data_IF_166959970927
#
_entry.id   IF_166959970927
#
_cell.length_a   1.000
_cell.length_b   1.000
_cell.length_c   1.000
_cell.angle_alpha   90.00
_cell.angle_beta   90.00
_cell.angle_gamma   90.00
#
_symmetry.space_group_name_H-M   'P 1'
#
loop_
_entity.id
_entity.type
_entity.pdbx_description
1 polymer ?
#
# COMPACT_ATOMS: atom_id res chain seq x y z
N UNK A 1 48.76 76.17 -4.82
CA UNK A 1 48.37 76.26 -3.46
C UNK A 1 47.92 75.30 -3.12
N UNK A 2 48.34 74.81 -1.48
CA UNK A 2 47.66 73.43 -0.94
C UNK A 2 47.35 71.85 -1.39
N UNK A 3 47.71 71.15 -1.16
CA UNK A 3 47.71 69.76 -0.94
C UNK A 3 46.83 69.26 0.09
N UNK A 4 46.12 68.22 -0.40
CA UNK A 4 45.85 67.22 0.85
C UNK A 4 45.78 65.60 -0.08
N UNK A 5 46.67 64.90 0.79
CA UNK A 5 46.44 63.48 0.40
C UNK A 5 45.83 62.74 1.94
N UNK A 6 45.22 61.96 1.94
CA UNK A 6 44.95 60.89 3.04
C UNK A 6 44.36 59.88 2.56
N UNK A 7 44.92 58.23 3.10
CA UNK A 7 45.06 57.24 3.03
C UNK A 7 44.12 56.51 3.84
N UNK A 8 43.78 55.28 3.35
CA UNK A 8 43.77 53.90 3.77
C UNK A 8 42.35 54.07 5.15
N UNK A 9 41.87 53.03 5.29
CA UNK A 9 41.95 51.30 5.68
C UNK A 9 40.56 51.18 6.30
N UNK A 10 40.19 49.64 5.31
CA UNK A 10 39.23 49.06 5.88
C UNK A 10 38.40 48.93 7.21
N UNK A 11 37.55 48.52 6.97
CA UNK A 11 36.76 47.43 7.72
C UNK A 11 35.49 46.35 7.15
N UNK A 12 35.93 45.02 7.29
CA UNK A 12 34.68 43.80 7.05
C UNK A 12 34.50 43.80 8.47
N UNK A 13 33.09 43.91 8.06
CA UNK A 13 32.47 42.69 9.18
C UNK A 13 30.59 43.59 8.66
N UNK A 14 30.22 41.90 8.23
CA UNK A 14 28.81 42.03 8.12
C UNK A 14 28.12 40.93 7.22
N UNK A 15 29.08 39.78 6.92
CA UNK A 15 28.89 38.09 6.45
C UNK A 15 28.02 37.39 7.96
N UNK A 16 27.56 37.75 8.15
CA UNK A 16 26.97 36.50 9.28
C UNK A 16 25.20 36.73 9.24
N UNK A 17 24.98 36.40 8.77
CA UNK A 17 23.56 35.70 8.36
C UNK A 17 23.00 34.79 7.79
N UNK A 18 23.84 34.21 6.62
CA UNK A 18 23.72 33.27 5.79
C UNK A 18 23.88 31.86 6.14
N UNK A 19 24.53 31.73 7.46
CA UNK A 19 24.59 30.14 7.72
C UNK A 19 23.79 29.44 8.87
N UNK A 20 22.64 29.84 9.36
CA UNK A 20 21.57 29.03 9.97
C UNK A 20 20.49 28.53 9.24
N UNK A 21 20.01 29.46 8.32
CA UNK A 21 18.98 28.73 7.56
C UNK A 21 18.95 27.73 6.74
N UNK A 22 20.62 27.99 5.84
CA UNK A 22 21.01 27.01 5.14
C UNK A 22 20.90 25.73 5.90
N UNK A 23 21.14 25.91 7.18
CA UNK A 23 22.05 24.35 7.88
C UNK A 23 19.94 23.91 8.13
N UNK A 24 19.09 24.69 8.48
CA UNK A 24 18.12 23.94 9.06
C UNK A 24 16.73 24.08 7.77
N UNK A 25 16.87 24.15 6.78
CA UNK A 25 16.29 23.98 4.81
C UNK A 25 17.12 22.58 5.11
N UNK A 26 18.43 22.27 4.97
CA UNK A 26 18.69 21.30 4.64
C UNK A 26 18.50 19.96 5.77
N UNK A 27 18.13 20.28 6.72
CA UNK A 27 17.46 19.16 7.81
C UNK A 27 16.20 19.04 7.68
N UNK A 28 15.23 20.08 7.00
CA UNK A 28 14.11 19.65 6.77
C UNK A 28 13.95 19.68 5.12
N UNK A 29 14.90 18.90 4.37
CA UNK A 29 14.38 18.50 3.56
C UNK A 29 15.34 16.46 3.40
N UNK A 30 15.93 16.49 4.22
CA UNK A 30 16.36 15.49 4.73
C UNK A 30 15.61 14.41 5.68
N UNK A 31 15.00 15.01 6.48
CA UNK A 31 13.60 14.59 7.26
C UNK A 31 12.45 14.45 6.35
N UNK A 32 12.34 15.17 5.70
CA UNK A 32 10.55 14.53 4.87
C UNK A 32 11.45 13.82 3.28
N UNK A 33 12.72 13.88 3.13
CA UNK A 33 12.99 12.43 2.43
C UNK A 33 13.02 11.43 2.87
N UNK A 34 13.36 11.59 4.52
CA UNK A 34 13.01 10.27 4.63
C UNK A 34 11.56 9.59 5.51
N UNK A 35 10.81 10.69 5.45
CA UNK A 35 9.22 10.28 5.49
C UNK A 35 8.52 9.54 4.70
N UNK A 36 9.18 10.02 3.02
CA UNK A 36 9.18 9.59 1.60
C UNK A 36 9.59 8.03 1.83
N UNK A 37 10.52 7.84 2.04
CA UNK A 37 11.31 6.40 2.55
C UNK A 37 10.40 5.46 3.42
N UNK A 38 9.66 5.55 3.77
CA UNK A 38 9.35 5.37 5.01
C UNK A 38 7.67 5.12 4.69
N UNK A 39 6.96 6.06 4.06
CA UNK A 39 5.92 6.12 3.08
C UNK A 39 6.05 4.53 2.21
N UNK A 40 7.13 4.78 1.04
CA UNK A 40 7.48 3.85 0.86
C UNK A 40 7.24 2.18 1.19
N UNK A 41 8.04 2.28 2.29
CA UNK A 41 8.19 0.88 3.13
C UNK A 41 6.68 0.20 3.61
N UNK A 42 5.36 1.32 3.63
CA UNK A 42 3.99 0.75 3.83
C UNK A 42 3.91 0.75 3.25
N UNK A 43 3.99 0.81 1.42
CA UNK A 43 3.17 0.46 0.41
C UNK A 43 3.74 -1.08 -0.21
N UNK A 44 5.37 -0.89 0.02
CA UNK A 44 5.50 -2.09 0.29
C UNK A 44 4.86 -3.15 0.85
N UNK A 45 4.37 -2.67 2.32
CA UNK A 45 3.75 -3.81 3.19
C UNK A 45 2.16 -3.94 2.78
N UNK A 46 1.76 -2.56 2.17
CA UNK A 46 0.08 -2.96 1.42
C UNK A 46 0.63 -3.69 0.20
N UNK A 47 0.94 -3.94 -0.69
CA UNK A 47 1.41 -4.76 -1.28
C UNK A 47 1.04 -6.71 -1.05
N UNK A 48 2.19 -6.44 -0.04
CA UNK A 48 2.32 -7.86 0.69
C UNK A 48 1.28 -8.48 0.92
N UNK A 49 0.08 -7.62 1.41
CA UNK A 49 -1.10 -7.49 2.08
C UNK A 49 -2.04 -7.95 1.42
N UNK A 50 -1.81 -7.19 0.35
CA UNK A 50 -3.01 -7.32 -0.98
C UNK A 50 -2.72 -9.05 -1.45
N UNK A 51 -1.59 -9.50 -1.49
CA UNK A 51 -1.02 -11.05 -2.22
C UNK A 51 -1.96 -12.01 -1.07
N UNK A 52 -1.33 -11.78 0.32
CA UNK A 52 -2.32 -12.46 0.86
C UNK A 52 -3.49 -12.18 1.14
N UNK A 53 -4.50 -11.53 0.90
CA UNK A 53 -5.64 -11.29 0.25
C UNK A 53 -6.06 -12.28 -0.30
N UNK A 54 -5.64 -11.87 -1.80
CA UNK A 54 -5.80 -12.67 -2.87
C UNK A 54 -5.94 -14.06 -2.48
N UNK A 55 -5.02 -14.09 -1.69
CA UNK A 55 -4.46 -16.16 -1.47
C UNK A 55 -5.37 -16.64 -0.53
N UNK A 56 -6.17 -15.58 0.49
CA UNK A 56 -6.97 -15.61 1.46
C UNK A 56 -8.41 -16.05 0.44
N UNK A 57 -8.73 -15.31 -0.25
CA UNK A 57 -9.64 -15.31 -1.26
C UNK A 57 -10.35 -16.50 -2.09
N UNK A 58 -9.09 -17.03 -2.43
CA UNK A 58 -8.57 -18.19 -3.77
C UNK A 58 -8.52 -19.51 -2.55
N UNK A 59 -8.10 -19.47 -1.41
CA UNK A 59 -8.15 -20.75 -0.55
C UNK A 59 -9.63 -20.73 0.15
N UNK A 60 -10.46 -19.57 0.29
CA UNK A 60 -11.74 -19.53 0.52
C UNK A 60 -12.50 -20.20 -0.19
N UNK A 61 -12.31 -20.04 -1.70
CA UNK A 61 -13.15 -20.24 -2.74
C UNK A 61 -12.69 -22.15 -3.33
N UNK A 62 -11.90 -22.45 -2.88
CA UNK A 62 -11.40 -23.94 -3.37
C UNK A 62 -11.95 -24.28 -1.43
N UNK A 63 -12.20 -23.54 -0.73
CA UNK A 63 -12.80 -24.71 0.17
C UNK A 63 -14.31 -24.67 0.77
N UNK A 64 -14.97 -23.79 -0.20
CA UNK A 64 -16.10 -23.63 -0.69
C UNK A 64 -17.03 -24.66 -1.55
N UNK A 65 -16.40 -24.88 -2.62
CA UNK A 65 -15.73 -25.83 -3.34
C UNK A 65 -16.40 -26.97 -3.37
N UNK A 66 -14.89 -27.10 -2.21
CA UNK A 66 -15.53 -28.82 -1.54
C UNK A 66 -16.51 -29.20 -0.97
N UNK A 67 -16.82 -28.13 0.13
CA UNK A 67 -18.03 -28.15 0.71
C UNK A 67 -19.09 -28.51 -0.01
N UNK A 68 -19.36 -27.40 -1.48
CA UNK A 68 -20.69 -27.74 -1.95
C UNK A 68 -20.49 -29.02 -2.97
N UNK A 69 -19.55 -29.93 -3.06
CA UNK A 69 -18.97 -30.95 -3.68
C UNK A 69 -19.68 -32.35 -2.72
N UNK A 70 -18.89 -31.78 -1.43
CA UNK A 70 -19.09 -33.16 -0.47
C UNK A 70 -20.61 -33.14 0.06
N UNK A 71 -21.49 -31.93 -0.22
CA UNK A 71 -22.76 -31.94 0.37
C UNK A 71 -23.48 -32.81 -1.08
N UNK A 72 -23.68 -32.45 -2.63
CA UNK A 72 -23.78 -32.94 -3.08
C UNK A 72 -23.73 -34.69 -3.57
N UNK A 73 -22.66 -34.96 -3.03
CA UNK A 73 -22.21 -36.25 -2.77
C UNK A 73 -22.83 -36.80 -1.89
N UNK A 74 -23.52 -36.35 -0.63
CA UNK A 74 -24.11 -36.68 0.16
C UNK A 74 -25.63 -36.49 0.04
N UNK A 75 -26.45 -35.58 -0.76
CA UNK A 75 -27.44 -35.80 -1.31
C UNK A 75 -27.70 -37.01 -2.23
N UNK A 76 -27.07 -37.05 -3.14
CA UNK A 76 -26.81 -38.84 -3.63
C UNK A 76 -27.42 -40.11 -3.33
N UNK A 77 -26.10 -39.94 -2.10
CA UNK A 77 -26.20 -40.92 -1.38
C UNK A 77 -27.51 -41.55 -0.63
N UNK A 78 -27.97 -40.46 -0.02
CA UNK A 78 -29.47 -39.91 0.75
C UNK A 78 -30.57 -40.76 -0.01
N UNK A 79 -30.69 -39.38 -0.92
CA UNK A 79 -31.60 -39.82 -2.21
C UNK A 79 -31.59 -41.36 -2.81
N UNK A 80 -30.42 -41.84 -3.38
CA UNK A 80 -30.41 -43.71 -3.65
C UNK A 80 -30.57 -44.58 -2.61
N UNK A 81 -30.85 -44.29 -1.36
CA UNK A 81 -31.24 -45.04 -0.32
C UNK A 81 -32.15 -45.93 -0.45
N UNK A 82 -32.69 -46.37 -1.64
CA UNK A 82 -33.45 -48.03 -1.66
C UNK A 82 -32.99 -48.95 -2.94
N UNK A 83 -31.91 -48.80 -3.83
CA UNK A 83 -31.28 -49.77 -4.58
C UNK A 83 -30.23 -50.44 -4.27
N UNK A 84 -30.44 -52.17 -3.77
CA UNK A 84 -29.47 -53.02 -3.52
C UNK A 84 -28.29 -53.12 -4.57
N UNK A 85 -27.52 -51.87 -5.03
CA UNK A 85 -26.52 -52.91 -5.93
C UNK A 85 -25.32 -51.87 -5.17
N UNK A 86 -24.92 -52.55 -4.24
CA UNK A 86 -23.79 -52.56 -3.53
C UNK A 86 -21.88 -51.81 -4.02
N UNK A 87 -22.00 -52.10 -5.47
CA UNK A 87 -20.98 -51.74 -6.33
C UNK A 87 -21.18 -49.58 -6.61
N UNK A 88 -22.14 -49.48 -6.30
CA UNK A 88 -22.22 -48.10 -6.47
C UNK A 88 -21.94 -47.15 -5.32
N UNK A 89 -22.00 -47.43 -4.36
CA UNK A 89 -20.98 -46.68 -3.28
C UNK A 89 -19.83 -47.16 -3.43
N UNK A 90 -19.39 -47.90 -3.42
CA UNK A 90 -17.99 -48.36 -3.53
C UNK A 90 -17.17 -47.27 -5.12
N UNK A 91 -18.06 -47.03 -5.79
CA UNK A 91 -17.24 -46.47 -7.18
C UNK A 91 -17.23 -44.82 -6.45
N UNK A 92 -18.57 -44.26 -5.91
CA UNK A 92 -18.53 -43.15 -6.02
C UNK A 92 -17.54 -42.59 -4.46
N UNK A 93 -17.29 -43.63 -3.17
CA UNK A 93 -16.23 -43.19 -2.81
C UNK A 93 -15.08 -43.50 -2.91
N UNK A 94 -14.95 -43.68 -4.27
CA UNK A 94 -13.55 -43.95 -4.74
C UNK A 94 -13.39 -42.57 -5.58
N UNK A 95 -14.21 -41.29 -6.01
CA UNK A 95 -14.49 -40.22 -7.04
C UNK A 95 -14.29 -39.31 -5.84
N UNK A 96 -14.90 -39.11 -4.77
CA UNK A 96 -14.19 -38.61 -3.36
C UNK A 96 -12.95 -38.82 -2.88
N UNK A 97 -12.27 -38.48 -3.28
CA UNK A 97 -11.18 -38.98 -3.27
C UNK A 97 -10.38 -38.29 -1.49
N UNK A 98 -9.67 -38.96 -0.87
CA UNK A 98 -9.53 -39.11 0.66
C UNK A 98 -8.96 -37.71 1.42
N UNK A 99 -10.08 -36.71 0.80
CA UNK A 99 -10.01 -35.54 1.55
C UNK A 99 -10.58 -35.74 2.75
N UNK A 100 -9.47 -35.98 3.80
CA UNK A 100 -10.23 -35.58 5.05
C UNK A 100 -10.88 -33.99 5.08
N UNK A 101 -12.02 -33.74 4.99
CA UNK A 101 -12.55 -32.31 4.66
C UNK A 101 -12.32 -31.65 5.98
N UNK A 102 -11.83 -30.37 6.34
CA UNK A 102 -11.62 -29.82 7.33
C UNK A 102 -12.78 -28.88 7.41
N UNK A 103 -14.21 -28.89 8.20
CA UNK A 103 -15.50 -28.36 7.86
C UNK A 103 -15.56 -27.03 8.18
N UNK A 104 -14.44 -27.02 9.21
CA UNK A 104 -14.16 -24.83 9.81
C UNK A 104 -12.92 -24.39 8.79
N UNK A 105 -12.38 -25.01 8.17
CA UNK A 105 -11.15 -24.64 6.90
C UNK A 105 -11.89 -23.10 6.22
N UNK A 106 -13.01 -23.59 5.81
CA UNK A 106 -14.07 -21.81 4.73
C UNK A 106 -14.60 -21.21 5.89
N UNK A 107 -14.77 -21.21 7.37
CA UNK A 107 -15.43 -20.49 8.66
C UNK A 107 -13.96 -19.77 8.88
N UNK A 108 -12.83 -20.35 9.54
CA UNK A 108 -11.64 -19.86 9.83
C UNK A 108 -11.05 -18.47 8.45
N UNK A 109 -11.05 -19.33 7.20
CA UNK A 109 -10.58 -18.54 6.32
C UNK A 109 -11.55 -17.08 6.01
N UNK A 110 -12.74 -17.39 5.91
CA UNK A 110 -13.29 -16.18 6.11
C UNK A 110 -13.32 -15.28 7.24
N UNK A 111 -13.12 -16.05 8.50
CA UNK A 111 -13.03 -14.97 9.68
C UNK A 111 -11.37 -14.26 9.49
N UNK A 112 -10.33 -14.99 8.63
CA UNK A 112 -9.56 -14.18 8.40
C UNK A 112 -9.49 -13.26 7.12
N UNK A 113 -10.04 -13.51 6.56
CA UNK A 113 -10.96 -12.64 5.65
C UNK A 113 -11.11 -10.98 5.54
N UNK A 114 -12.08 -11.41 6.87
CA UNK A 114 -12.88 -10.21 7.76
C UNK A 114 -12.28 -9.95 8.12
N UNK A 115 -10.93 -10.02 8.88
CA UNK A 115 -10.03 -9.07 9.65
C UNK A 115 -8.72 -8.32 8.67
N UNK A 116 -9.17 -8.67 7.14
CA UNK A 116 -8.14 -7.74 6.40
C UNK A 116 -8.46 -6.09 5.86
N UNK A 117 -10.07 -5.83 6.32
CA UNK A 117 -9.75 -4.67 5.85
C UNK A 117 -9.07 -3.88 6.99
N UNK A 118 -9.33 -4.25 8.45
CA UNK A 118 -8.91 -4.00 9.78
C UNK A 118 -7.25 -3.16 9.52
N UNK A 119 -6.53 -4.37 8.76
CA UNK A 119 -5.29 -4.38 8.57
C UNK A 119 -4.83 -3.69 7.84
N UNK A 120 -5.41 -3.35 6.47
CA UNK A 120 -5.48 -2.21 5.80
C UNK A 120 -5.96 -0.68 6.29
N UNK A 121 -6.48 -0.67 7.17
CA UNK A 121 -7.14 0.60 7.50
C UNK A 121 -5.75 0.92 8.50
N UNK A 122 -5.52 -0.04 9.60
CA UNK A 122 -3.62 0.25 9.92
C UNK A 122 -2.69 1.12 9.44
N UNK A 123 -2.60 0.48 8.28
CA UNK A 123 -2.20 0.80 7.38
C UNK A 123 -1.84 2.03 6.82
N UNK A 124 -3.19 2.63 6.57
CA UNK A 124 -3.78 3.70 6.17
C UNK A 124 -3.76 4.41 7.14
N UNK A 125 -4.14 4.48 8.09
CA UNK A 125 -3.83 5.43 9.70
C UNK A 125 -1.99 5.52 9.20
N UNK A 126 -0.96 5.02 9.53
CA UNK A 126 -0.14 5.19 9.24
C UNK A 126 0.79 6.12 8.32
N UNK A 127 0.22 5.92 7.09
CA UNK A 127 0.59 6.56 5.99
C UNK A 127 -0.30 8.17 6.45
N UNK A 128 -1.43 8.25 6.28
CA UNK A 128 -1.96 9.43 7.20
C UNK A 128 -1.07 10.29 8.10
N UNK A 129 -0.41 9.45 9.11
CA UNK A 129 0.71 9.99 10.47
C UNK A 129 1.67 10.19 9.51
N UNK A 130 1.95 9.92 8.52
CA UNK A 130 3.57 10.45 7.61
C UNK A 130 2.96 11.74 7.07
N UNK A 131 1.72 11.71 6.54
CA UNK A 131 1.14 12.83 5.21
C UNK A 131 1.52 14.02 5.82
N UNK A 132 0.74 14.06 7.72
CA UNK A 132 0.24 15.01 8.46
C UNK A 132 2.10 15.38 9.00
N UNK A 133 2.93 14.46 9.63
CA UNK A 133 4.04 15.03 9.71
C UNK A 133 5.07 15.67 8.65
N UNK A 134 5.01 15.06 7.36
CA UNK A 134 5.26 16.15 5.94
C UNK A 134 4.90 17.38 5.79
N UNK A 135 3.55 17.44 5.62
CA UNK A 135 2.87 19.12 6.07
C UNK A 135 3.34 19.60 6.84
N UNK A 136 3.66 19.01 8.45
CA UNK A 136 4.17 20.27 9.53
C UNK A 136 5.76 20.82 8.73
N UNK A 137 6.37 19.69 8.55
CA UNK A 137 8.12 19.84 7.62
C UNK A 137 7.69 21.37 7.06
N UNK A 138 6.80 21.07 5.56
CA UNK A 138 6.87 21.93 4.84
C UNK A 138 6.29 23.51 5.53
N UNK A 139 5.30 23.29 6.40
CA UNK A 139 4.91 24.23 6.93
C UNK A 139 5.69 25.33 7.80
N UNK A 140 6.88 24.41 8.43
CA UNK A 140 7.93 25.04 9.35
C UNK A 140 8.88 26.05 8.15
N UNK A 141 9.02 25.24 7.17
CA UNK A 141 9.98 25.87 6.19
C UNK A 141 9.30 27.32 5.99
N UNK A 142 9.33 28.51 6.43
CA UNK A 142 9.15 29.39 5.30
C UNK A 142 9.52 29.72 4.35
N UNK A 143 8.43 30.42 3.44
CA UNK A 143 8.67 30.90 2.22
C UNK A 143 10.09 31.40 1.73
N UNK A 144 10.81 30.38 1.16
CA UNK A 144 12.20 30.42 0.96
C UNK A 144 12.70 30.63 0.24
N UNK A 145 11.98 32.25 -0.92
CA UNK A 145 11.18 32.74 -1.77
C UNK A 145 12.28 32.63 -3.04
N UNK A 146 11.87 32.02 -4.17
CA UNK A 146 12.03 31.82 -5.46
C UNK A 146 13.56 31.26 -5.67
N UNK A 147 14.09 30.28 -5.01
CA UNK A 147 15.27 29.95 -5.32
C UNK A 147 15.18 28.77 -6.52
N UNK A 148 16.04 29.10 -7.31
CA UNK A 148 16.62 28.41 -8.70
C UNK A 148 17.44 26.87 -8.07
N UNK A 149 16.22 26.03 -7.67
CA UNK A 149 16.52 24.54 -7.75
C UNK A 149 16.66 23.86 -8.97
N UNK A 150 17.95 23.48 -9.13
CA UNK A 150 18.47 22.42 -10.20
C UNK A 150 17.25 21.64 -10.43
N UNK A 151 16.86 21.57 -11.59
CA UNK A 151 15.95 20.53 -11.88
C UNK A 151 15.87 19.07 -10.98
N UNK A 152 16.89 18.56 -10.92
CA UNK A 152 17.77 17.21 -10.35
C UNK A 152 17.54 17.43 -8.89
N UNK A 153 17.15 18.07 -7.98
CA UNK A 153 17.07 18.48 -7.07
C UNK A 153 15.51 18.52 -6.35
N UNK A 154 15.15 17.90 -4.98
CA UNK A 154 13.97 17.57 -4.68
C UNK A 154 13.09 18.72 -3.55
N UNK A 155 12.91 19.13 -3.69
CA UNK A 155 12.28 20.16 -3.10
C UNK A 155 11.25 19.68 -1.61
N UNK A 156 10.90 20.30 -0.23
CA UNK A 156 10.38 19.53 0.71
C UNK A 156 8.42 19.04 -0.05
N UNK A 157 8.34 20.38 -0.63
CA UNK A 157 6.71 20.62 -1.22
C UNK A 157 6.59 19.25 -2.41
N UNK A 158 7.90 19.16 -3.20
CA UNK A 158 7.45 17.58 -3.91
C UNK A 158 7.02 16.59 -3.48
N UNK A 159 8.20 16.64 -2.24
CA UNK A 159 7.91 15.50 -1.47
C UNK A 159 6.50 15.58 -0.94
N UNK A 160 6.08 16.47 -0.29
CA UNK A 160 4.72 16.54 0.74
C UNK A 160 3.43 16.17 -0.84
N UNK A 161 3.56 16.61 -2.21
CA UNK A 161 2.58 16.61 -3.25
C UNK A 161 3.16 15.13 -3.11
N UNK A 162 3.83 14.37 -3.63
CA UNK A 162 4.15 12.76 -3.81
C UNK A 162 3.17 12.16 -3.01
N UNK A 163 3.83 12.19 -1.46
CA UNK A 163 3.10 11.73 -0.27
C UNK A 163 1.15 11.98 -0.35
N UNK A 164 1.30 12.85 -0.40
CA UNK A 164 -0.13 13.05 -0.75
C UNK A 164 -0.85 12.57 -1.81
N UNK A 165 -0.42 12.48 -3.29
CA UNK A 165 -1.08 11.88 -3.98
C UNK A 165 -0.41 10.01 -4.07
N UNK A 166 0.20 10.21 -2.83
CA UNK A 166 0.33 8.39 -2.63
C UNK A 166 -0.97 7.68 -1.83
N UNK A 167 -0.93 8.82 -0.89
CA UNK A 167 -2.28 8.42 0.42
C UNK A 167 -3.57 8.32 -0.50
N UNK A 168 -3.68 9.63 -1.05
CA UNK A 168 -5.09 9.67 -1.75
C UNK A 168 -5.27 8.31 -2.58
N UNK A 169 -4.76 7.66 -3.57
CA UNK A 169 -4.43 6.46 -4.33
C UNK A 169 -4.70 4.99 -3.25
N UNK A 170 -4.12 5.04 -2.12
CA UNK A 170 -4.31 4.05 -1.08
C UNK A 170 -5.63 4.25 -0.16
N UNK A 171 -5.84 5.67 0.00
CA UNK A 171 -7.98 5.82 0.44
C UNK A 171 -8.57 5.22 -0.48
N UNK A 172 -8.50 5.56 -2.13
CA UNK A 172 -9.25 4.89 -2.59
C UNK A 172 -9.36 3.29 -3.00
N UNK A 173 -8.41 3.04 -2.82
CA UNK A 173 -8.06 1.76 -2.78
C UNK A 173 -8.40 0.74 -1.53
N UNK A 174 -7.97 1.44 -0.48
CA UNK A 174 -8.90 0.74 0.50
C UNK A 174 -10.10 0.37 0.75
N UNK A 175 -11.44 1.64 0.51
CA UNK A 175 -12.42 1.99 0.29
C UNK A 175 -13.22 0.69 -1.02
N UNK A 176 -12.32 0.33 -2.13
CA UNK A 176 -12.51 -0.51 -3.21
C UNK A 176 -12.12 -1.88 -2.62
N UNK A 177 -11.42 -2.20 -1.77
CA UNK A 177 -11.34 -3.23 -1.42
C UNK A 177 -11.82 -3.57 -0.11
N UNK A 178 -12.23 -2.99 0.98
CA UNK A 178 -13.79 -3.07 1.71
C UNK A 178 -14.85 -3.28 1.25
N UNK A 179 -15.09 -2.83 -0.48
CA UNK A 179 -16.06 -2.87 -0.77
C UNK A 179 -16.40 -4.45 -1.11
N UNK A 180 -15.40 -5.16 -1.89
CA UNK A 180 -14.86 -6.11 -2.27
C UNK A 180 -15.41 -7.43 -1.36
N UNK A 181 -14.30 -6.77 -0.27
CA UNK A 181 -14.95 -8.10 0.91
C UNK A 181 -15.90 -8.73 1.45
N UNK A 182 -16.76 -7.23 1.77
CA UNK A 182 -18.38 -7.21 1.83
C UNK A 182 -19.19 -7.79 0.92
N UNK A 183 -18.85 -7.87 -0.20
CA UNK A 183 -19.77 -8.56 -1.16
C UNK A 183 -19.38 -9.99 -0.99
N UNK A 184 -18.51 -10.89 -0.67
CA UNK A 184 -18.00 -12.43 -0.03
C UNK A 184 -18.64 -12.84 0.85
N UNK A 185 -18.85 -14.10 0.54
CA UNK A 185 -20.24 -14.88 1.70
C UNK A 185 -19.90 -16.24 1.11
N UNK A 186 -20.65 -17.04 2.01
CA UNK A 186 -20.71 -18.74 2.00
C UNK A 186 -21.65 -18.69 0.50
N UNK A 187 -22.62 -17.88 0.12
CA UNK A 187 -23.54 -17.84 -0.97
C UNK A 187 -23.07 -17.14 -2.10
N UNK A 188 -22.08 -16.72 -2.40
CA UNK A 188 -21.15 -16.05 -3.40
C UNK A 188 -20.95 -16.87 -4.37
N UNK A 189 -21.17 -16.98 -5.62
CA UNK A 189 -20.99 -18.27 -6.81
C UNK A 189 -19.45 -18.32 -6.89
N UNK A 190 -18.98 -19.08 -7.62
CA UNK A 190 -17.72 -19.58 -7.60
C UNK A 190 -16.91 -18.47 -8.89
N UNK A 191 -18.01 -18.15 -9.74
CA UNK A 191 -17.53 -17.12 -10.89
C UNK A 191 -17.27 -15.78 -10.39
N UNK A 192 -18.26 -15.58 -9.50
CA UNK A 192 -18.17 -14.31 -8.78
C UNK A 192 -17.22 -14.28 -8.16
N UNK A 193 -16.63 -14.94 -6.79
CA UNK A 193 -15.19 -15.47 -6.21
C UNK A 193 -13.93 -14.72 -7.43
N UNK A 194 -13.80 -15.42 -8.43
CA UNK A 194 -13.13 -15.33 -9.27
C UNK A 194 -12.90 -14.15 -10.33
N UNK A 195 -14.27 -13.67 -10.23
CA UNK A 195 -14.54 -12.01 -10.73
C UNK A 195 -14.08 -11.12 -9.89
N UNK A 196 -14.02 -11.31 -8.70
CA UNK A 196 -13.59 -10.33 -7.26
C UNK A 196 -12.28 -10.47 -7.19
N UNK A 197 -11.49 -11.71 -7.18
CA UNK A 197 -9.99 -11.74 -7.29
C UNK A 197 -9.53 -10.93 -8.43
N UNK A 198 -9.64 -11.66 -9.74
CA UNK A 198 -9.31 -10.29 -10.88
C UNK A 198 -9.64 -8.81 -10.92
N UNK A 199 -10.93 -8.77 -10.08
CA UNK A 199 -10.72 -7.13 -9.46
C UNK A 199 -9.87 -6.44 -8.70
N UNK A 200 -9.51 -7.03 -7.60
CA UNK A 200 -8.97 -7.08 -6.60
C UNK A 200 -7.10 -6.67 -7.37
N UNK A 201 -7.36 -7.89 -8.50
CA UNK A 201 -5.37 -7.86 -8.89
C UNK A 201 -5.10 -6.85 -10.06
N UNK A 202 -6.20 -6.56 -10.23
CA UNK A 202 -6.20 -5.49 -11.56
C UNK A 202 -6.38 -3.70 -10.89
N UNK A 203 -5.73 -3.81 -10.24
CA UNK A 203 -6.20 -2.28 -9.55
C UNK A 203 -5.70 -1.15 -10.16
N UNK A 204 -6.84 -0.13 -10.82
CA UNK A 204 -6.91 0.62 -11.30
C UNK A 204 -5.95 2.03 -11.32
N UNK A 205 -5.84 2.37 -9.67
CA UNK A 205 -5.99 3.44 -9.13
C UNK A 205 -4.11 4.19 -8.43
N UNK A 206 -2.91 3.10 -9.03
CA UNK A 206 -1.82 3.33 -9.05
C UNK A 206 -1.35 3.86 -10.83
N UNK A 207 -0.69 5.20 -10.59
CA UNK A 207 0.18 5.25 -11.86
C UNK A 207 1.56 4.75 -11.59
N UNK A 208 2.30 3.43 -11.62
CA UNK A 208 3.03 3.21 -11.25
C UNK A 208 4.64 3.50 -12.04
N UNK A 209 4.33 4.20 -13.08
CA UNK A 209 5.20 5.00 -13.97
C UNK A 209 5.71 6.32 -13.38
N UNK A 210 4.83 7.07 -12.97
CA UNK A 210 4.88 8.41 -11.76
C UNK A 210 5.85 7.63 -10.64
N UNK A 211 4.96 6.90 -9.91
CA UNK A 211 6.16 6.52 -8.73
C UNK A 211 7.30 6.18 -8.86
N UNK A 212 7.40 5.88 -9.84
CA UNK A 212 9.09 4.93 -10.33
C UNK A 212 10.08 6.40 -10.99
N UNK A 213 9.50 6.80 -11.50
CA UNK A 213 10.08 8.59 -12.09
C UNK A 213 10.11 9.79 -11.00
N UNK A 214 9.39 9.33 -9.70
CA UNK A 214 9.88 10.45 -8.32
C UNK A 214 11.14 9.48 -8.04
N UNK A 215 10.84 8.17 -7.88
CA UNK A 215 11.36 7.35 -7.05
C UNK A 215 12.91 7.58 -7.50
N UNK A 216 13.37 7.70 -8.44
CA UNK A 216 14.45 7.77 -9.52
C UNK A 216 15.31 9.19 -9.16
N UNK A 217 14.43 9.98 -9.28
CA UNK A 217 14.43 11.60 -8.61
C UNK A 217 14.97 11.49 -7.33
N UNK A 218 14.13 11.24 -6.51
CA UNK A 218 14.87 10.81 -4.98
C UNK A 218 16.40 10.41 -5.12
N UNK A 219 16.60 9.07 -5.21
CA UNK A 219 17.80 8.59 -5.51
C UNK A 219 18.61 9.57 -6.09
N UNK A 220 18.46 10.43 -7.37
CA UNK A 220 19.17 11.40 -8.15
C UNK A 220 19.78 12.53 -6.83
N UNK A 221 18.38 12.76 -6.05
CA UNK A 221 18.85 13.81 -5.07
C UNK A 221 19.52 13.88 -3.68
N UNK A 222 19.33 12.50 -3.38
CA UNK A 222 20.10 11.85 -2.35
C UNK A 222 21.40 12.03 -2.52
N UNK A 223 22.00 11.23 -3.54
CA UNK A 223 23.23 10.97 -4.30
C UNK A 223 23.93 12.19 -4.19
N UNK A 224 23.20 13.26 -4.60
CA UNK A 224 23.92 15.04 -4.73
C UNK A 224 24.14 15.52 -3.12
N UNK A 225 23.64 15.17 -2.53
CA UNK A 225 23.83 15.62 -0.34
C UNK A 225 24.54 14.59 -0.07
N UNK A 226 25.25 13.74 0.25
CA UNK A 226 26.19 13.14 0.40
C UNK A 226 27.37 13.52 -0.36
#
# INVERSE_FOLDING_TARGET
>A
MAKKKSTRTSSLRGAEVTKETTDDEEKGVKKIAKLFTTLHEKVLAWYRREREGIALIEGFQSAVLALRDAQAVAEIVDNEGNSPDKKGAETLSGLAGNVVMNPWLAEDLYEQMQTLPTVFEELLEEMCTLHVQAREIVQNEEDGGDQEVKATQLRPVDYLQMISHELATFEAEYQYIEALLRLISFETSTDELRTLVISWSTSPFLDPDQTRRFYQRHLISSQQRT
#
